data_IF_121936126698
#
_entry.id   IF_121936126698
#
_cell.length_a   1.000
_cell.length_b   1.000
_cell.length_c   1.000
_cell.angle_alpha   90.00
_cell.angle_beta   90.00
_cell.angle_gamma   90.00
#
_symmetry.space_group_name_H-M   'P 1'
#
loop_
_entity.id
_entity.type
_entity.pdbx_description
1 polymer ?
#
# COMPACT_ATOMS: atom_id res chain seq x y z
N UNK A 1 -13.58 35.28 41.25
CA UNK A 1 -13.74 33.56 41.54
C UNK A 1 -14.23 32.93 40.14
N UNK A 2 -14.45 33.78 38.73
CA UNK A 2 -15.13 32.86 37.19
C UNK A 2 -14.58 32.73 36.27
N UNK A 3 -13.20 32.60 36.20
CA UNK A 3 -12.57 31.91 35.38
C UNK A 3 -11.84 30.46 35.83
N UNK A 4 -11.84 30.11 37.31
CA UNK A 4 -11.61 28.68 37.88
C UNK A 4 -12.27 27.99 37.20
N UNK A 5 -13.46 27.91 36.74
CA UNK A 5 -14.44 26.95 36.08
C UNK A 5 -13.99 26.72 34.62
N UNK A 6 -13.24 27.73 33.94
CA UNK A 6 -13.02 27.18 32.23
C UNK A 6 -11.99 26.82 32.15
N UNK A 7 -10.87 27.14 33.27
CA UNK A 7 -9.44 26.69 33.19
C UNK A 7 -9.56 24.52 33.60
N UNK A 8 -10.47 23.60 33.87
CA UNK A 8 -10.76 21.87 34.33
C UNK A 8 -11.23 21.99 32.78
N UNK A 9 -12.23 22.50 32.06
CA UNK A 9 -12.67 22.52 30.72
C UNK A 9 -11.97 22.47 29.31
N UNK A 10 -11.16 23.90 29.67
CA UNK A 10 -9.88 24.05 28.15
C UNK A 10 -8.62 22.45 28.60
N UNK A 11 -7.82 22.29 30.15
CA UNK A 11 -7.32 21.41 29.96
C UNK A 11 -7.77 19.94 29.24
N UNK A 12 -9.19 19.58 29.82
CA UNK A 12 -10.19 18.73 29.40
C UNK A 12 -9.98 18.66 27.32
N UNK A 13 -10.25 19.45 26.94
CA UNK A 13 -10.07 19.60 25.30
C UNK A 13 -8.68 19.46 25.25
N UNK A 14 -7.69 19.96 25.81
CA UNK A 14 -6.25 19.52 25.23
C UNK A 14 -5.77 18.53 25.20
N UNK A 15 -6.59 17.54 26.48
CA UNK A 15 -5.98 15.93 26.22
C UNK A 15 -6.86 15.20 25.54
N UNK A 16 -8.27 15.36 25.11
CA UNK A 16 -8.89 14.71 24.35
C UNK A 16 -8.62 14.97 22.90
N UNK A 17 -7.67 16.11 22.91
CA UNK A 17 -7.25 16.62 21.11
C UNK A 17 -6.16 15.97 20.65
N UNK A 18 -5.29 15.69 21.34
CA UNK A 18 -4.35 14.87 21.28
C UNK A 18 -4.08 13.96 20.51
N UNK A 19 -4.03 13.90 19.53
CA UNK A 19 -4.19 12.84 17.54
C UNK A 19 -3.07 12.06 18.05
N UNK A 20 -3.25 10.87 18.82
CA UNK A 20 -2.34 9.97 18.69
C UNK A 20 -2.19 9.70 17.56
N UNK A 21 -1.44 10.19 16.86
CA UNK A 21 -0.67 9.89 15.47
C UNK A 21 0.19 8.80 16.16
N UNK A 22 -0.32 7.59 15.82
CA UNK A 22 0.07 6.10 15.30
C UNK A 22 0.82 6.29 14.10
N UNK A 23 2.30 6.65 13.87
CA UNK A 23 2.74 6.77 12.97
C UNK A 23 3.23 4.96 13.32
N UNK A 24 2.22 4.15 13.24
CA UNK A 24 1.85 3.38 12.42
C UNK A 24 2.86 2.89 11.05
N UNK A 25 4.70 2.94 11.26
CA UNK A 25 4.92 2.85 10.21
C UNK A 25 4.68 1.51 9.80
N UNK A 26 3.51 0.92 9.34
CA UNK A 26 2.67 0.61 8.10
C UNK A 26 4.00 0.56 7.13
N UNK A 27 4.77 -0.43 7.16
CA UNK A 27 5.45 -1.03 5.69
C UNK A 27 3.82 -0.94 5.06
N UNK A 28 3.79 -0.11 4.05
CA UNK A 28 2.63 -0.21 3.02
C UNK A 28 3.48 -1.16 2.04
N UNK A 29 3.08 -2.86 2.02
CA UNK A 29 3.50 -3.52 1.11
C UNK A 29 2.21 -3.08 -0.05
N UNK A 30 2.59 -2.64 -1.07
CA UNK A 30 1.84 -1.92 -1.92
C UNK A 30 1.24 -3.36 -2.54
N UNK A 31 0.22 -3.53 -2.94
CA UNK A 31 -0.98 -4.61 -3.32
C UNK A 31 -0.30 -5.23 -4.55
N UNK A 32 -0.12 -5.77 -4.58
CA UNK A 32 0.49 -6.78 -5.56
C UNK A 32 -0.35 -6.31 -6.92
N UNK A 33 0.10 -6.21 -8.18
CA UNK A 33 -0.12 -5.66 -9.40
C UNK A 33 -1.28 -7.26 -9.78
N UNK A 34 -2.45 -6.73 -10.31
CA UNK A 34 -3.45 -7.62 -10.66
C UNK A 34 -3.93 -7.54 -12.12
N UNK A 35 -3.12 -8.19 -12.46
CA UNK A 35 -2.88 -8.13 -14.27
C UNK A 35 -2.75 -9.69 -14.64
N UNK A 36 -2.87 -10.18 -15.61
CA UNK A 36 -2.11 -12.03 -15.93
C UNK A 36 -2.07 -11.33 -17.45
N UNK A 37 -0.89 -12.05 -18.07
CA UNK A 37 -0.57 -12.13 -19.22
C UNK A 37 -0.17 -12.85 -20.18
N UNK A 38 -0.19 -13.32 -21.06
CA UNK A 38 0.01 -14.69 -22.05
C UNK A 38 1.33 -14.75 -22.22
N UNK A 39 1.89 -16.28 -21.88
CA UNK A 39 3.51 -16.34 -22.14
C UNK A 39 3.73 -16.93 -23.00
N UNK A 40 4.37 -15.56 -24.11
CA UNK A 40 4.77 -16.48 -25.31
C UNK A 40 6.00 -16.95 -25.88
N UNK A 41 7.39 -17.16 -24.53
CA UNK A 41 8.73 -17.37 -24.66
C UNK A 41 8.31 -18.41 -24.78
N UNK A 42 8.88 -19.23 -25.89
CA UNK A 42 9.02 -20.79 -25.81
C UNK A 42 9.70 -21.33 -25.17
N UNK A 43 10.90 -20.80 -24.21
CA UNK A 43 11.92 -21.33 -23.64
C UNK A 43 11.33 -21.12 -22.00
N UNK A 44 9.95 -20.82 -21.49
CA UNK A 44 9.49 -20.83 -20.41
C UNK A 44 8.50 -22.11 -19.96
N UNK A 45 8.93 -21.78 -18.55
CA UNK A 45 8.09 -23.37 -18.01
C UNK A 45 6.74 -23.26 -18.53
N UNK A 46 6.22 -22.33 -18.28
CA UNK A 46 4.21 -21.56 -18.57
C UNK A 46 4.12 -21.53 -19.72
N UNK A 47 5.11 -21.79 -20.85
CA UNK A 47 4.53 -21.03 -22.38
C UNK A 47 3.77 -21.55 -22.91
N UNK A 48 2.94 -20.45 -23.08
CA UNK A 48 1.40 -20.81 -23.62
C UNK A 48 0.03 -20.63 -22.63
N UNK A 49 0.67 -20.16 -21.41
CA UNK A 49 -0.37 -19.94 -20.15
C UNK A 49 -0.74 -18.95 -19.98
N UNK A 50 -1.47 -18.09 -19.16
CA UNK A 50 -2.12 -16.82 -18.42
C UNK A 50 -1.01 -16.72 -17.02
N UNK A 51 -0.12 -15.85 -17.12
CA UNK A 51 0.42 -15.90 -15.48
C UNK A 51 0.75 -14.55 -15.24
N UNK A 52 0.29 -14.33 -14.10
CA UNK A 52 0.13 -13.09 -13.69
C UNK A 52 1.40 -12.67 -12.16
N UNK A 53 1.25 -11.56 -11.84
CA UNK A 53 2.31 -11.38 -10.43
C UNK A 53 2.59 -12.18 -10.18
N UNK A 54 1.56 -12.98 -8.88
CA UNK A 54 1.66 -14.00 -8.41
C UNK A 54 2.00 -14.99 -8.49
N UNK A 55 2.53 -15.33 -9.67
CA UNK A 55 3.47 -15.97 -9.84
C UNK A 55 4.84 -16.16 -9.38
N UNK A 56 5.33 -14.86 -9.10
CA UNK A 56 6.73 -14.35 -8.69
C UNK A 56 6.95 -13.75 -7.66
N UNK A 57 6.03 -14.54 -6.44
CA UNK A 57 5.44 -14.45 -5.14
C UNK A 57 7.16 -14.11 -4.55
N UNK A 58 7.39 -13.02 -3.82
CA UNK A 58 9.06 -12.89 -2.91
C UNK A 58 10.29 -12.67 -4.08
N UNK A 59 9.83 -12.21 -5.61
CA UNK A 59 11.04 -11.82 -6.43
C UNK A 59 10.70 -10.72 -6.96
N UNK A 60 12.07 -10.31 -7.13
CA UNK A 60 12.47 -9.01 -7.52
C UNK A 60 11.75 -9.28 -9.00
N UNK A 61 10.64 -8.26 -9.14
CA UNK A 61 10.11 -8.16 -10.57
C UNK A 61 9.65 -6.49 -11.44
N UNK A 62 10.30 -6.49 -12.55
CA UNK A 62 9.50 -5.77 -13.29
C UNK A 62 9.22 -5.78 -14.44
N UNK A 63 7.87 -4.90 -14.64
CA UNK A 63 6.94 -4.78 -15.37
C UNK A 63 6.93 -3.30 -16.45
N UNK A 64 7.25 -3.42 -17.73
CA UNK A 64 7.16 -3.12 -18.56
C UNK A 64 6.20 -2.98 -19.93
N UNK A 65 4.85 -2.06 -20.31
CA UNK A 65 4.66 -1.96 -20.73
C UNK A 65 4.75 -0.43 -21.23
N UNK A 66 4.57 -0.67 -22.89
CA UNK A 66 5.50 0.47 -23.87
C UNK A 66 3.66 1.21 -24.14
N UNK A 67 3.87 2.31 -24.54
CA UNK A 67 2.78 3.21 -24.78
C UNK A 67 2.00 3.27 -26.04
N UNK A 68 2.88 2.38 -27.11
CA UNK A 68 1.99 1.42 -28.02
C UNK A 68 2.60 0.24 -28.50
N UNK A 69 1.99 -0.72 -28.93
CA UNK A 69 2.04 -1.90 -29.25
C UNK A 69 3.68 -1.56 -30.69
N UNK A 70 4.30 -2.05 -30.71
CA UNK A 70 5.79 -2.32 -31.79
C UNK A 70 5.41 -3.40 -32.76
#
# INVERSE_FOLDING_TARGET
>A
MRFSFYIPLLISIIIFSGCNSKEENHCYIPDQPNFSLFDLNPSSETYGESIGPQFFNDKVSLFYFPYSET
#
